data_IF_292431614432
#
_entry.id   IF_292431614432
#
_cell.length_a   1.000
_cell.length_b   1.000
_cell.length_c   1.000
_cell.angle_alpha   90.00
_cell.angle_beta   90.00
_cell.angle_gamma   90.00
#
_symmetry.space_group_name_H-M   'P 1'
#
loop_
_entity.id
_entity.type
_entity.pdbx_description
1 polymer ?
#
# COMPACT_ATOMS: atom_id res chain seq x y z
N UNK A 1 5.73 9.82 -5.87
CA UNK A 1 3.83 9.08 -6.21
C UNK A 1 2.99 9.69 -5.46
N UNK A 2 2.08 9.58 -5.96
CA UNK A 2 0.44 10.48 -5.58
C UNK A 2 -0.33 9.10 -4.17
N UNK A 3 0.21 8.25 -4.84
CA UNK A 3 -0.94 7.27 -4.36
C UNK A 3 -0.01 6.55 -3.08
N UNK A 4 1.60 6.16 -3.13
CA UNK A 4 2.09 6.43 -1.91
C UNK A 4 2.14 7.50 -0.99
N UNK A 5 2.09 8.75 -1.31
CA UNK A 5 2.21 9.59 -0.14
C UNK A 5 1.12 9.51 0.31
N UNK A 6 -0.28 9.41 -0.25
CA UNK A 6 -1.76 9.10 0.24
C UNK A 6 -1.59 7.97 1.21
N UNK A 7 -1.36 7.20 0.84
CA UNK A 7 -0.92 5.91 2.06
C UNK A 7 0.05 5.66 2.99
N UNK A 8 0.84 6.61 2.82
CA UNK A 8 1.74 7.19 4.18
C UNK A 8 1.29 8.03 4.96
N UNK A 9 0.67 8.53 4.42
CA UNK A 9 -0.29 9.95 5.31
C UNK A 9 -1.39 9.15 5.96
N UNK A 10 -2.18 8.25 5.22
CA UNK A 10 -3.35 7.76 6.12
C UNK A 10 -2.59 7.17 7.57
N UNK A 11 -1.43 6.16 6.80
CA UNK A 11 -0.84 5.44 7.78
C UNK A 11 -0.57 6.14 8.88
N UNK A 12 0.04 7.13 8.86
CA UNK A 12 1.06 8.02 9.51
C UNK A 12 0.23 8.43 10.81
N UNK A 13 -1.50 8.71 10.32
CA UNK A 13 -2.64 9.14 10.92
C UNK A 13 -3.12 8.06 11.64
N UNK A 14 -3.53 6.87 11.16
CA UNK A 14 -4.05 5.62 11.52
C UNK A 14 -2.51 5.19 13.32
N UNK A 15 -1.89 5.30 13.00
CA UNK A 15 -1.02 4.82 13.81
C UNK A 15 -0.02 5.44 14.24
N UNK A 16 -1.00 7.05 15.20
CA UNK A 16 0.19 7.23 16.05
C UNK A 16 0.13 7.44 17.32
N UNK A 17 1.19 6.69 18.18
CA UNK A 17 1.14 7.21 19.25
C UNK A 17 1.95 7.66 20.18
N UNK A 18 1.47 7.74 20.79
CA UNK A 18 2.06 9.11 22.07
C UNK A 18 3.25 8.38 22.72
N UNK A 19 3.37 6.99 22.58
CA UNK A 19 4.96 6.77 23.41
C UNK A 19 5.84 6.77 23.16
N UNK A 20 6.95 7.07 23.99
CA UNK A 20 8.19 7.39 24.06
C UNK A 20 9.28 6.14 24.30
N UNK A 21 10.31 6.31 22.69
CA UNK A 21 11.24 4.82 22.91
C UNK A 21 12.66 5.47 23.23
N UNK A 22 13.23 4.14 23.80
CA UNK A 22 14.72 4.57 23.96
C UNK A 22 15.47 4.05 22.85
N UNK A 23 16.55 5.30 22.52
CA UNK A 23 17.47 4.98 21.11
C UNK A 23 18.70 4.85 21.48
N UNK A 24 19.17 5.31 22.67
CA UNK A 24 20.82 5.03 22.83
C UNK A 24 21.29 3.56 23.53
N UNK A 25 22.09 3.48 22.88
CA UNK A 25 23.22 1.98 22.80
C UNK A 25 24.53 2.62 23.09
N UNK A 26 24.61 4.02 24.20
CA UNK A 26 25.81 4.08 24.88
C UNK A 26 25.89 3.60 26.33
N UNK A 27 27.40 2.61 26.76
CA UNK A 27 27.87 2.64 27.74
C UNK A 27 28.42 3.76 29.02
N UNK A 28 28.14 4.67 28.40
CA UNK A 28 29.02 5.23 28.98
C UNK A 28 28.13 6.61 29.04
N UNK A 29 26.77 6.80 28.59
CA UNK A 29 25.69 8.02 29.22
C UNK A 29 24.78 7.94 30.63
N UNK A 30 24.80 8.67 31.35
CA UNK A 30 24.18 8.70 32.60
C UNK A 30 22.75 8.80 32.69
N UNK A 31 22.52 9.43 31.27
CA UNK A 31 20.93 8.91 31.14
C UNK A 31 20.67 8.46 29.79
N UNK A 32 19.30 7.62 29.65
CA UNK A 32 19.05 7.29 28.52
C UNK A 32 18.10 8.26 27.36
N UNK A 33 18.81 8.28 25.99
CA UNK A 33 18.02 9.44 25.03
C UNK A 33 16.37 8.83 24.42
N UNK A 34 16.19 9.52 24.93
CA UNK A 34 14.34 9.41 24.35
C UNK A 34 14.12 10.09 23.44
N UNK A 35 13.44 9.62 22.60
CA UNK A 35 12.50 10.00 21.64
C UNK A 35 11.72 9.84 20.86
N UNK A 36 9.94 10.58 20.81
CA UNK A 36 8.91 10.32 20.36
C UNK A 36 9.04 9.20 19.37
N UNK A 37 7.87 8.37 19.44
CA UNK A 37 7.52 7.66 18.53
C UNK A 37 7.03 8.19 17.55
N UNK A 38 6.29 9.23 17.61
CA UNK A 38 6.12 9.98 15.90
C UNK A 38 7.33 10.25 15.21
N UNK A 39 8.63 10.50 15.78
CA UNK A 39 9.78 11.20 15.32
C UNK A 39 10.72 10.50 15.06
N UNK A 40 10.34 8.85 15.38
CA UNK A 40 11.48 7.77 15.16
C UNK A 40 11.25 7.11 13.47
N UNK A 41 12.88 6.67 12.97
CA UNK A 41 13.15 5.43 12.30
C UNK A 41 12.41 4.48 12.48
N UNK A 42 11.92 4.27 13.81
CA UNK A 42 11.18 2.87 13.77
C UNK A 42 9.74 2.87 13.38
N UNK A 43 9.24 3.84 13.22
CA UNK A 43 7.62 3.86 13.23
C UNK A 43 8.14 4.12 11.41
N UNK A 44 8.86 4.93 11.02
CA UNK A 44 9.07 5.18 9.65
C UNK A 44 9.21 3.41 9.03
N UNK A 45 10.06 3.07 9.25
CA UNK A 45 10.14 1.07 8.73
C UNK A 45 8.88 0.53 9.31
N UNK A 46 8.25 0.83 10.15
CA UNK A 46 7.12 -0.18 10.15
C UNK A 46 5.75 0.36 9.36
N UNK A 47 5.78 1.71 9.36
CA UNK A 47 4.90 2.52 8.19
C UNK A 47 5.22 1.88 6.75
N UNK A 48 6.28 1.83 6.32
CA UNK A 48 6.84 1.64 4.91
C UNK A 48 6.27 -0.21 4.93
N UNK A 49 6.66 -0.74 5.55
CA UNK A 49 6.28 -2.57 5.66
C UNK A 49 4.66 -2.52 5.50
N UNK A 50 4.42 -2.25 6.20
CA UNK A 50 2.64 -1.96 6.14
C UNK A 50 1.94 -1.16 4.88
N UNK A 51 2.70 -0.25 4.15
CA UNK A 51 1.78 0.03 3.06
C UNK A 51 2.16 -0.81 1.93
N UNK A 52 2.86 -1.43 1.79
CA UNK A 52 3.17 -2.33 0.51
C UNK A 52 2.28 -3.43 0.42
N UNK A 53 1.31 -3.82 1.32
CA UNK A 53 0.47 -5.00 1.23
C UNK A 53 -0.85 -4.21 0.95
N UNK A 54 -0.92 -2.80 1.35
CA UNK A 54 -2.16 -1.87 0.69
C UNK A 54 -2.03 -1.53 -0.23
N UNK A 55 -1.37 -1.27 -1.49
CA UNK A 55 -1.21 -1.11 -2.90
C UNK A 55 -2.40 -2.43 -3.69
N UNK A 56 -2.24 -3.59 -3.14
CA UNK A 56 -3.22 -4.97 -3.68
C UNK A 56 -4.43 -4.68 -3.41
N UNK A 57 -5.30 -3.46 -2.72
CA UNK A 57 -6.44 -3.41 -2.38
C UNK A 57 -6.64 -2.38 -3.26
N UNK A 58 -5.80 -1.95 -4.74
CA UNK A 58 -6.54 -0.86 -5.50
C UNK A 58 -6.66 -2.03 -7.05
N UNK A 59 -7.35 -1.04 -7.49
CA UNK A 59 -7.62 -2.44 -8.99
C UNK A 59 -7.43 -1.10 -9.63
N UNK A 60 -7.84 -1.31 -11.28
CA UNK A 60 -7.25 -0.35 -12.58
C UNK A 60 -8.61 -0.16 -13.44
N UNK A 61 -8.97 0.86 -12.99
CA UNK A 61 -10.54 1.58 -13.17
C UNK A 61 -10.15 2.33 -15.13
N UNK A 62 -10.20 1.43 -16.11
CA UNK A 62 -10.27 1.87 -17.03
C UNK A 62 -11.24 3.55 -17.39
N UNK A 63 -12.12 3.44 -16.71
CA UNK A 63 -12.71 4.38 -16.91
C UNK A 63 -12.84 5.97 -16.31
N UNK A 64 -11.49 6.22 -15.81
CA UNK A 64 -10.71 7.08 -15.13
C UNK A 64 -9.37 7.50 -15.73
N UNK A 65 -9.35 8.99 -15.71
CA UNK A 65 -8.41 9.19 -16.34
C UNK A 65 -7.22 9.63 -14.84
N UNK A 66 -5.86 9.29 -16.08
CA UNK A 66 -4.65 9.50 -15.14
C UNK A 66 -4.27 8.95 -14.12
N UNK A 67 -4.47 9.50 -12.85
CA UNK A 67 -3.62 8.54 -11.63
C UNK A 67 -5.45 8.52 -10.84
N UNK A 68 -6.47 8.90 -11.40
CA UNK A 68 -7.44 8.37 -10.62
C UNK A 68 -8.15 6.92 -11.16
N UNK A 69 -7.31 6.53 -11.96
CA UNK A 69 -7.51 5.12 -12.50
C UNK A 69 -7.32 4.10 -11.24
N UNK A 70 -6.73 4.75 -10.72
CA UNK A 70 -5.99 3.69 -9.43
C UNK A 70 -6.79 4.02 -8.59
N UNK A 71 -7.80 3.12 -7.85
CA UNK A 71 -8.60 3.37 -7.23
C UNK A 71 -9.40 1.63 -6.09
N UNK A 72 -9.58 1.88 -5.08
CA UNK A 72 -9.84 0.87 -4.12
C UNK A 72 -11.68 0.30 -4.31
N UNK A 73 -11.61 -1.17 -4.83
CA UNK A 73 -12.76 -1.66 -4.81
C UNK A 73 -13.01 -1.40 -6.40
N UNK A 74 -14.36 -2.11 -6.92
CA UNK A 74 -14.27 -2.66 -8.08
C UNK A 74 -14.64 -2.02 -9.09
N UNK A 75 -14.31 -2.03 -10.60
CA UNK A 75 -14.39 -1.07 -11.64
C UNK A 75 -15.54 -1.11 -12.32
N UNK A 76 -15.97 -0.22 -12.67
CA UNK A 76 -17.52 -0.51 -13.14
C UNK A 76 -17.99 -1.02 -14.34
N UNK A 77 -16.77 -1.85 -14.96
CA UNK A 77 -16.83 -2.69 -16.02
C UNK A 77 -16.63 -4.03 -15.49
N UNK A 78 -15.89 -4.01 -14.28
CA UNK A 78 -15.71 -5.51 -13.86
C UNK A 78 -16.97 -6.23 -12.95
N UNK A 79 -17.96 -4.55 -12.07
CA UNK A 79 -19.14 -4.71 -11.56
C UNK A 79 -20.27 -5.05 -12.71
N UNK A 80 -20.19 -4.31 -13.80
CA UNK A 80 -21.13 -5.16 -14.81
C UNK A 80 -21.15 -6.36 -14.99
N UNK A 81 -19.50 -7.06 -15.45
CA UNK A 81 -19.36 -8.32 -15.76
C UNK A 81 -20.26 -9.25 -14.14
N UNK A 82 -19.86 -8.48 -13.57
CA UNK A 82 -20.45 -9.67 -12.28
C UNK A 82 -21.74 -9.64 -12.47
N UNK A 83 -22.75 -8.63 -12.89
CA UNK A 83 -23.98 -8.38 -12.27
C UNK A 83 -24.80 -9.01 -13.71
N UNK A 84 -23.99 -8.88 -15.08
CA UNK A 84 -24.57 -10.14 -16.00
C UNK A 84 -24.88 -11.23 -15.67
N UNK A 85 -22.98 -11.66 -15.39
CA UNK A 85 -23.32 -13.51 -14.73
C UNK A 85 -24.03 -13.70 -13.52
N UNK A 86 -24.04 -12.70 -12.52
CA UNK A 86 -24.96 -13.57 -11.59
C UNK A 86 -26.26 -13.05 -11.68
N UNK A 87 -27.12 -12.51 -13.41
CA UNK A 87 -28.38 -12.65 -13.91
C UNK A 87 -28.50 -13.92 -14.90
N UNK A 88 -27.15 -14.48 -14.76
CA UNK A 88 -27.15 -15.96 -15.78
C UNK A 88 -26.90 -16.14 -16.94
N UNK A 89 -26.33 -14.56 -17.44
CA UNK A 89 -25.74 -14.69 -18.61
C UNK A 89 -24.89 -15.11 -18.58
N UNK A 90 -24.11 -16.03 -19.88
CA UNK A 90 -22.77 -16.78 -19.60
C UNK A 90 -21.79 -15.83 -20.59
N UNK A 91 -21.03 -15.14 -19.37
CA UNK A 91 -19.77 -14.64 -19.52
C UNK A 91 -18.97 -15.31 -19.71
N UNK A 92 -17.99 -15.06 -20.76
CA UNK A 92 -16.83 -15.84 -21.11
C UNK A 92 -15.66 -14.99 -21.56
N UNK A 93 -14.72 -15.32 -20.42
CA UNK A 93 -13.80 -14.51 -20.08
C UNK A 93 -12.47 -15.68 -20.37
N UNK A 94 -10.70 -15.23 -21.01
CA UNK A 94 -9.71 -16.09 -20.77
C UNK A 94 -9.44 -16.52 -19.40
N UNK A 95 -9.77 -15.60 -18.21
CA UNK A 95 -9.70 -16.00 -17.12
C UNK A 95 -10.87 -16.69 -16.37
N UNK A 96 -10.33 -17.48 -15.37
CA UNK A 96 -11.62 -18.05 -14.69
C UNK A 96 -12.02 -17.11 -13.62
N UNK A 97 -13.40 -17.20 -13.26
CA UNK A 97 -14.32 -16.34 -12.45
C UNK A 97 -13.49 -16.36 -10.87
N UNK A 98 -12.49 -17.27 -10.79
CA UNK A 98 -12.42 -17.01 -8.76
C UNK A 98 -11.04 -16.33 -9.31
N UNK A 99 -10.65 -15.80 -10.27
CA UNK A 99 -9.12 -14.49 -10.52
C UNK A 99 -10.20 -13.50 -11.04
N UNK A 100 -11.16 -12.87 -11.21
CA UNK A 100 -11.66 -11.56 -11.66
C UNK A 100 -11.58 -10.65 -10.11
N UNK A 101 -11.98 -11.28 -9.08
CA UNK A 101 -11.41 -10.10 -7.76
C UNK A 101 -9.80 -10.38 -7.38
N UNK A 102 -8.74 -10.97 -8.14
CA UNK A 102 -7.23 -11.06 -8.23
C UNK A 102 -7.18 -9.80 -9.03
N UNK A 103 -5.68 -9.18 -7.85
CA UNK A 103 -5.04 -8.08 -8.00
C UNK A 103 -4.09 -8.53 -9.57
N UNK A 104 -4.78 -7.03 -11.20
CA UNK A 104 -4.47 -6.79 -11.93
C UNK A 104 -2.53 -7.08 -12.25
N UNK A 105 -1.90 -7.89 -13.18
CA UNK A 105 -0.81 -7.48 -13.62
C UNK A 105 -0.05 -5.81 -13.46
N UNK A 106 -0.68 -5.33 -13.60
CA UNK A 106 -0.47 -3.68 -13.39
C UNK A 106 0.07 -3.28 -11.76
N UNK A 107 -1.61 -3.38 -11.16
CA UNK A 107 -1.11 -3.41 -9.81
C UNK A 107 -0.19 -4.11 -8.77
N UNK A 108 0.02 -5.39 -9.66
CA UNK A 108 1.15 -6.19 -8.97
C UNK A 108 2.35 -5.34 -9.34
N UNK A 109 2.22 -5.07 -10.29
CA UNK A 109 3.57 -4.11 -10.69
C UNK A 109 3.68 -2.85 -10.39
N UNK A 110 2.93 -1.96 -9.79
CA UNK A 110 3.02 -0.93 -8.91
C UNK A 110 3.18 -1.04 -7.44
N UNK A 111 2.70 -2.35 -6.77
CA UNK A 111 3.24 -2.66 -5.44
C UNK A 111 4.81 -2.81 -5.59
N UNK A 112 5.42 -3.74 -6.89
CA UNK A 112 6.79 -4.08 -6.98
C UNK A 112 7.54 -2.70 -7.21
N UNK A 113 6.94 -2.06 -8.21
CA UNK A 113 8.10 -0.69 -8.18
C UNK A 113 7.65 0.13 -7.28
N UNK A 114 6.51 0.57 -6.23
CA UNK A 114 6.85 1.34 -5.22
C UNK A 114 7.51 0.52 -3.84
N UNK A 115 7.71 -0.90 -3.44
CA UNK A 115 8.27 -1.24 -2.01
C UNK A 115 9.60 -1.83 -2.92
N UNK A 116 9.71 -2.36 -3.98
CA UNK A 116 11.13 -2.68 -4.15
C UNK A 116 12.27 -0.91 -4.72
N UNK A 117 11.96 -0.80 -5.68
CA UNK A 117 12.53 0.29 -6.47
C UNK A 117 12.71 1.66 -5.45
N UNK A 118 11.46 2.18 -4.73
CA UNK A 118 11.74 3.21 -3.80
C UNK A 118 11.95 3.12 -2.11
N UNK A 119 11.49 2.13 -1.79
CA UNK A 119 12.02 1.84 -0.28
C UNK A 119 13.51 1.25 -0.51
N UNK A 120 13.34 -0.37 -1.20
CA UNK A 120 15.19 -0.42 -1.00
C UNK A 120 15.96 -0.08 -1.44
N UNK A 121 16.26 0.56 -2.66
CA UNK A 121 16.89 1.53 -3.23
C UNK A 121 17.63 2.55 -2.36
N UNK A 122 16.61 2.89 -1.22
CA UNK A 122 16.84 3.76 0.14
C UNK A 122 17.54 3.56 1.25
N UNK A 123 17.66 2.82 1.28
CA UNK A 123 18.16 1.44 2.30
C UNK A 123 19.53 0.63 1.79
N UNK A 124 19.70 0.65 0.76
CA UNK A 124 20.99 0.12 0.17
C UNK A 124 22.08 0.97 0.16
N UNK A 125 21.95 2.39 -0.28
CA UNK A 125 22.74 3.49 -0.07
C UNK A 125 23.35 3.98 0.70
N UNK A 126 22.46 3.74 2.30
CA UNK A 126 23.34 4.00 3.63
C UNK A 126 24.32 3.13 4.25
#
# INVERSE_FOLDING_TARGET
>A
CKLLTQELTENFQQHNSPSVIETSYSFDDKQPKKTKYSDSETRLIETLENVCERFLRYNVHAERPGSLRYARGRSQTMDTLWNLRNKGVKVVLDVPDTMWDAPSAEITQLKKYVCHKLFANSFYQL
#
